data_IF_906112972169
#
_entry.id   IF_906112972169
#
_cell.length_a   1.000
_cell.length_b   1.000
_cell.length_c   1.000
_cell.angle_alpha   90.00
_cell.angle_beta   90.00
_cell.angle_gamma   90.00
#
_symmetry.space_group_name_H-M   'P 1'
#
loop_
_entity.id
_entity.type
_entity.pdbx_description
1 polymer ?
#
# COMPACT_ATOMS: atom_id res chain seq x y z
N UNK A 1 -17.35 5.36 -7.19
CA UNK A 1 -15.67 6.22 -7.62
C UNK A 1 -14.57 5.28 -6.93
N UNK A 2 -13.75 5.51 -7.94
CA UNK A 2 -12.12 5.04 -7.75
C UNK A 2 -11.80 4.73 -6.72
N UNK A 3 -11.22 3.91 -6.10
CA UNK A 3 -10.37 4.04 -4.79
C UNK A 3 -9.08 4.55 -5.26
N UNK A 4 -8.75 5.57 -3.83
CA UNK A 4 -7.72 6.43 -4.12
C UNK A 4 -6.74 6.89 -2.80
N UNK A 5 -5.42 6.92 -3.27
CA UNK A 5 -4.93 6.99 -1.43
C UNK A 5 -3.22 7.34 -1.91
N UNK A 6 -3.07 8.70 -1.57
CA UNK A 6 -1.83 9.80 -1.60
C UNK A 6 -1.83 10.10 -3.14
N UNK A 7 -2.79 10.06 -3.84
CA UNK A 7 -3.04 10.60 -5.35
C UNK A 7 -3.01 9.75 -6.27
N UNK A 8 -2.94 8.53 -5.88
CA UNK A 8 -2.91 6.97 -6.59
C UNK A 8 -4.03 6.42 -6.62
N UNK A 9 -4.47 5.51 -7.92
CA UNK A 9 -5.27 4.82 -8.06
C UNK A 9 -5.17 3.48 -6.97
N UNK A 10 -5.61 2.71 -6.71
CA UNK A 10 -5.21 1.74 -5.60
C UNK A 10 -6.24 0.90 -5.57
N UNK A 11 -6.00 -0.41 -4.68
CA UNK A 11 -6.98 -1.39 -4.05
C UNK A 11 -7.21 -1.71 -2.37
N UNK A 12 -7.80 -1.09 -1.87
CA UNK A 12 -7.45 -0.95 -0.81
C UNK A 12 -8.55 -2.36 0.46
N UNK A 13 -7.25 -3.00 1.08
CA UNK A 13 -8.67 -3.49 2.01
C UNK A 13 -8.11 -3.77 3.43
N UNK A 14 -9.21 -4.63 4.37
CA UNK A 14 -8.44 -4.82 5.57
C UNK A 14 -7.92 -6.15 6.01
N UNK A 15 -6.95 -5.92 6.46
CA UNK A 15 -6.84 -7.57 7.21
C UNK A 15 -7.00 -7.30 8.75
N UNK A 16 -7.58 -8.49 9.09
CA UNK A 16 -7.64 -8.58 10.89
C UNK A 16 -7.18 -10.20 10.94
N UNK A 17 -6.67 -10.08 12.28
CA UNK A 17 -5.59 -11.67 12.07
C UNK A 17 -5.87 -11.60 14.16
N UNK A 18 -6.22 -11.72 14.80
CA UNK A 18 -6.34 -11.80 15.76
C UNK A 18 -6.53 -10.54 16.56
N UNK A 19 -5.81 -9.93 17.01
CA UNK A 19 -5.81 -8.48 17.85
C UNK A 19 -5.06 -7.31 16.72
N UNK A 20 -4.64 -7.93 15.81
CA UNK A 20 -3.83 -7.19 14.79
C UNK A 20 -5.13 -6.51 13.41
N UNK A 21 -4.52 -5.23 12.99
CA UNK A 21 -5.59 -4.81 12.15
C UNK A 21 -4.51 -4.41 11.57
N UNK A 22 -4.60 -4.93 9.58
CA UNK A 22 -3.68 -4.36 8.37
C UNK A 22 -4.34 -3.37 7.46
N UNK A 23 -4.09 -2.42 7.30
CA UNK A 23 -4.58 -1.63 6.12
C UNK A 23 -3.90 -1.81 5.17
N UNK A 24 -4.47 -2.60 4.10
CA UNK A 24 -3.67 -3.16 2.59
C UNK A 24 -3.89 -1.74 2.16
N UNK A 25 -2.99 -1.48 0.94
CA UNK A 25 -2.81 -0.83 -0.24
C UNK A 25 -2.31 -1.38 -0.86
N UNK A 26 -2.64 -2.08 -2.69
CA UNK A 26 -2.51 -2.44 -3.60
C UNK A 26 -2.23 -1.48 -4.70
N UNK A 27 -1.10 -1.45 -5.19
CA UNK A 27 -1.14 -0.45 -6.65
C UNK A 27 -0.45 -1.44 -7.78
N UNK A 28 -0.76 -0.71 -9.29
CA UNK A 28 0.26 -1.36 -9.85
C UNK A 28 1.27 -0.25 -10.73
N UNK A 29 2.69 -0.45 -10.96
CA UNK A 29 3.04 0.23 -11.46
C UNK A 29 4.12 -0.68 -12.58
N UNK A 30 4.15 -0.27 -13.87
CA UNK A 30 4.17 -1.04 -15.12
C UNK A 30 3.80 -2.52 -15.03
N UNK A 31 4.49 -3.64 -15.00
CA UNK A 31 4.62 -4.71 -14.67
C UNK A 31 4.45 -4.95 -13.12
N UNK A 32 5.08 -4.35 -12.24
CA UNK A 32 4.81 -4.76 -11.07
C UNK A 32 3.64 -4.49 -10.16
N UNK A 33 2.98 -5.78 -9.29
CA UNK A 33 2.07 -5.44 -8.81
C UNK A 33 2.84 -5.14 -6.89
N UNK A 34 2.21 -4.26 -6.28
CA UNK A 34 3.03 -3.57 -5.15
C UNK A 34 1.63 -3.38 -4.21
N UNK A 35 2.16 -4.39 -2.79
CA UNK A 35 1.03 -4.43 -1.74
C UNK A 35 1.79 -3.62 -0.74
N UNK A 36 1.42 -2.46 0.29
CA UNK A 36 1.92 -2.10 1.07
C UNK A 36 0.61 -2.21 2.26
N UNK A 37 1.41 -2.74 3.60
CA UNK A 37 1.20 -3.30 4.90
C UNK A 37 0.88 -2.12 5.38
N UNK A 38 0.00 -1.35 6.04
CA UNK A 38 0.00 -0.52 7.40
C UNK A 38 -0.31 -1.14 8.48
N UNK A 39 -0.01 -1.67 9.47
CA UNK A 39 0.39 -1.77 10.43
C UNK A 39 0.58 -1.18 11.44
N UNK A 40 -0.63 -0.26 12.96
CA UNK A 40 -0.29 0.04 13.60
C UNK A 40 -1.32 -1.01 15.06
N UNK A 41 -0.87 -0.37 15.82
CA UNK A 41 -1.37 -1.13 17.09
C UNK A 41 -2.82 -1.38 17.38
N UNK A 42 -3.71 -1.97 17.97
CA UNK A 42 -5.23 -2.34 17.58
C UNK A 42 -5.91 -0.67 18.18
N UNK A 43 -6.39 -0.37 17.55
CA UNK A 43 -7.39 1.62 17.86
C UNK A 43 -6.67 2.15 17.57
N UNK A 44 -5.14 1.86 16.92
CA UNK A 44 -4.54 2.70 16.60
C UNK A 44 -3.32 2.93 15.29
N UNK A 45 -4.34 2.77 14.05
CA UNK A 45 -4.22 2.33 12.90
C UNK A 45 -3.47 3.71 12.17
N UNK A 46 -4.37 4.82 12.71
CA UNK A 46 -3.66 5.95 11.86
C UNK A 46 -2.71 6.56 12.36
N UNK A 47 -2.10 5.93 13.37
CA UNK A 47 -0.17 6.64 13.43
C UNK A 47 0.41 5.75 12.71
N UNK A 48 0.33 5.67 11.97
CA UNK A 48 1.08 4.83 10.43
C UNK A 48 0.43 5.40 9.33
N UNK A 49 -0.60 6.14 9.22
CA UNK A 49 -0.89 6.66 8.31
C UNK A 49 0.13 7.53 7.14
N UNK A 50 0.68 8.54 7.58
CA UNK A 50 1.36 9.76 6.99
C UNK A 50 2.80 8.92 6.15
N UNK A 51 3.39 7.80 7.06
CA UNK A 51 4.51 6.71 6.62
C UNK A 51 3.75 5.88 5.52
N UNK A 52 2.67 5.26 6.05
CA UNK A 52 2.27 4.80 4.71
C UNK A 52 1.67 5.68 3.51
N UNK A 53 1.31 6.88 3.27
CA UNK A 53 0.67 7.74 2.55
C UNK A 53 2.41 8.17 1.54
N UNK A 54 3.39 8.38 2.32
CA UNK A 54 4.44 8.49 1.90
C UNK A 54 5.31 7.18 1.06
N UNK A 55 4.75 5.97 1.60
CA UNK A 55 5.55 4.56 0.90
C UNK A 55 4.25 4.66 -0.43
N UNK A 56 3.04 5.18 -0.43
CA UNK A 56 2.32 5.01 -1.25
C UNK A 56 2.68 5.62 -2.35
N UNK A 57 3.04 7.11 -2.62
CA UNK A 57 3.29 7.88 -2.96
C UNK A 57 4.30 7.61 -3.95
N UNK A 58 5.34 6.92 -3.47
CA UNK A 58 7.08 6.81 -3.55
C UNK A 58 6.93 5.28 -4.45
N UNK A 59 6.23 4.35 -4.33
CA UNK A 59 6.73 3.57 -4.48
C UNK A 59 5.99 2.95 -5.78
N UNK A 60 7.00 2.81 -6.40
CA UNK A 60 7.29 2.60 -8.30
C UNK A 60 8.06 1.54 -8.41
N UNK A 61 8.16 1.04 -9.43
CA UNK A 61 9.12 0.57 -10.14
C UNK A 61 10.61 1.41 -10.78
N UNK A 62 11.61 0.81 -10.67
CA UNK A 62 12.76 1.23 -11.08
C UNK A 62 13.27 0.81 -12.54
N UNK A 63 12.96 -0.45 -12.42
CA UNK A 63 14.10 -1.46 -13.29
C UNK A 63 12.85 -2.32 -13.59
N UNK A 64 11.73 -2.55 -14.35
CA UNK A 64 10.79 -3.77 -14.40
C UNK A 64 11.75 -5.05 -14.69
N UNK A 65 10.84 -5.97 -14.38
CA UNK A 65 11.48 -7.20 -15.09
C UNK A 65 12.21 -7.91 -16.31
N UNK A 66 11.42 -6.67 -16.90
CA UNK A 66 11.76 -7.00 -18.69
C UNK A 66 13.04 -6.29 -18.85
N UNK A 67 14.08 -5.81 -17.91
CA UNK A 67 15.34 -5.00 -18.36
C UNK A 67 16.37 -6.28 -17.17
N UNK A 68 16.20 -7.45 -16.72
CA UNK A 68 16.32 -8.50 -16.43
C UNK A 68 16.39 -9.70 -17.22
N UNK A 69 16.46 -9.68 -18.36
CA UNK A 69 16.21 -10.47 -19.54
C UNK A 69 17.40 -10.41 -20.75
#
# INVERSE_FOLDING_TARGET
ARDQRAGRAVVSYREVRGAREIGWVVLVDGATRIAIGCQGAAGSSDTVDEACDGAVRSAREITGTAAQR
#
